data_IF_947180732615
#
_entry.id   IF_947180732615
#
_cell.length_a   1.000
_cell.length_b   1.000
_cell.length_c   1.000
_cell.angle_alpha   90.00
_cell.angle_beta   90.00
_cell.angle_gamma   90.00
#
_symmetry.space_group_name_H-M   'P 1'
#
loop_
_entity.id
_entity.type
_entity.pdbx_description
1 polymer ?
#
# COMPACT_ATOMS: atom_id res chain seq x y z
N UNK A 1 4.95 -13.25 8.98
CA UNK A 1 5.14 -13.76 9.86
C UNK A 1 5.81 -12.49 11.02
N UNK A 2 7.37 -12.72 10.63
CA UNK A 2 7.82 -12.33 11.84
C UNK A 2 8.04 -10.65 12.03
N UNK A 3 7.26 -10.10 11.05
CA UNK A 3 7.07 -9.09 10.80
C UNK A 3 5.57 -8.31 11.17
N UNK A 4 5.03 -9.30 11.40
CA UNK A 4 3.81 -9.06 12.49
C UNK A 4 3.97 -9.92 13.59
N UNK A 5 4.17 -10.82 14.57
CA UNK A 5 4.33 -10.87 15.90
C UNK A 5 5.49 -11.08 16.22
N UNK A 6 6.48 -10.73 15.42
CA UNK A 6 8.25 -10.67 15.84
C UNK A 6 8.33 -12.16 15.74
N UNK A 7 9.96 -12.17 15.83
CA UNK A 7 10.77 -13.25 15.56
C UNK A 7 10.84 -14.40 16.83
N UNK A 8 10.40 -14.03 17.69
CA UNK A 8 10.22 -15.02 18.78
C UNK A 8 9.05 -15.68 18.62
N UNK A 9 8.27 -15.25 18.27
CA UNK A 9 6.58 -15.93 18.03
C UNK A 9 6.58 -16.02 17.02
N UNK A 10 7.01 -15.80 15.75
CA UNK A 10 7.13 -16.29 14.37
C UNK A 10 7.98 -17.81 14.79
N UNK A 11 8.72 -18.32 15.24
CA UNK A 11 9.51 -19.34 15.58
C UNK A 11 9.06 -20.36 16.19
N UNK A 12 8.67 -20.08 17.04
CA UNK A 12 7.28 -20.50 18.25
C UNK A 12 6.00 -21.41 17.46
N UNK A 13 5.74 -20.43 16.59
CA UNK A 13 4.11 -21.13 15.76
C UNK A 13 4.99 -21.98 14.83
N UNK A 14 6.37 -21.57 14.24
CA UNK A 14 6.35 -22.63 12.66
C UNK A 14 7.46 -23.64 13.56
N UNK A 15 7.83 -24.16 14.96
CA UNK A 15 8.67 -25.02 15.52
C UNK A 15 7.76 -26.10 16.57
N UNK A 16 6.94 -25.35 16.84
CA UNK A 16 6.19 -26.28 17.55
C UNK A 16 4.36 -26.71 17.34
N UNK A 17 4.33 -25.78 16.15
CA UNK A 17 3.45 -26.23 15.01
C UNK A 17 1.18 -26.58 15.69
N UNK A 18 1.62 -25.33 16.98
CA UNK A 18 0.23 -25.34 18.29
C UNK A 18 -0.82 -24.01 17.70
N UNK A 19 -1.83 -24.74 18.05
CA UNK A 19 -3.28 -24.31 17.97
C UNK A 19 -3.38 -22.60 18.83
N UNK A 20 -3.80 -21.59 18.43
CA UNK A 20 -3.94 -20.34 18.93
C UNK A 20 -5.45 -19.93 19.35
N UNK A 21 -5.74 -19.69 19.98
CA UNK A 21 -7.28 -18.92 20.18
C UNK A 21 -7.19 -17.57 19.65
N UNK A 22 -8.58 -17.31 19.12
CA UNK A 22 -8.64 -15.99 18.29
C UNK A 22 -7.98 -14.73 19.52
N UNK A 23 -8.00 -15.16 20.87
CA UNK A 23 -7.33 -14.13 22.04
C UNK A 23 -6.00 -14.04 21.91
N UNK A 24 -5.34 -15.10 21.73
CA UNK A 24 -3.73 -15.27 21.52
C UNK A 24 -3.16 -14.69 20.48
N UNK A 25 -4.15 -14.94 19.57
CA UNK A 25 -3.84 -14.44 17.77
C UNK A 25 -4.36 -12.61 18.00
N UNK A 26 -4.81 -11.99 18.70
CA UNK A 26 -5.13 -10.82 18.90
C UNK A 26 -3.57 -10.13 20.01
N UNK A 27 -3.49 -10.93 20.75
CA UNK A 27 -2.63 -10.40 21.98
C UNK A 27 -0.97 -10.42 21.09
N UNK A 28 -1.53 -11.52 20.31
CA UNK A 28 0.28 -11.37 19.75
C UNK A 28 0.13 -10.60 18.54
N UNK A 29 -0.59 -9.76 18.54
CA UNK A 29 -0.82 -8.73 16.84
C UNK A 29 -1.20 -9.49 15.60
N UNK A 30 -1.01 -10.98 15.57
CA UNK A 30 -1.65 -11.59 14.67
C UNK A 30 -2.93 -11.85 13.81
N UNK A 31 -3.67 -10.53 14.36
CA UNK A 31 -5.15 -10.26 13.84
C UNK A 31 -5.39 -9.27 14.61
N UNK A 32 -5.96 -8.14 13.57
CA UNK A 32 -6.22 -7.06 13.90
C UNK A 32 -7.77 -6.52 15.05
N UNK A 33 -7.90 -7.91 15.06
CA UNK A 33 -9.44 -7.03 16.24
C UNK A 33 -10.28 -8.79 16.12
N UNK A 34 -11.02 -9.23 17.31
CA UNK A 34 -11.67 -10.19 17.89
C UNK A 34 -13.30 -9.94 18.34
N UNK A 35 -14.37 -10.36 17.21
CA UNK A 35 -15.53 -10.58 17.96
C UNK A 35 -16.30 -11.78 17.50
N UNK A 36 -17.66 -12.04 17.99
CA UNK A 36 -18.59 -13.17 18.32
C UNK A 36 -18.85 -13.33 16.89
N UNK A 37 -18.36 -14.73 16.69
CA UNK A 37 -18.89 -15.21 15.10
C UNK A 37 -20.22 -14.57 14.44
N UNK A 38 -21.27 -14.45 15.14
CA UNK A 38 -22.55 -13.58 14.22
C UNK A 38 -22.15 -12.56 14.06
N UNK A 39 -21.30 -11.78 14.40
CA UNK A 39 -20.48 -10.34 14.58
C UNK A 39 -20.09 -10.29 13.06
N UNK A 40 -19.15 -11.20 12.71
CA UNK A 40 -18.06 -11.65 11.83
C UNK A 40 -18.35 -10.38 11.00
N UNK A 41 -19.15 -10.85 10.38
CA UNK A 41 -19.34 -10.26 8.80
C UNK A 41 -19.45 -8.95 8.87
N UNK A 42 -20.55 -7.95 9.65
CA UNK A 42 -20.99 -6.93 10.02
C UNK A 42 -19.88 -6.33 10.70
N UNK A 43 -18.38 -6.46 11.12
CA UNK A 43 -17.45 -5.89 11.41
C UNK A 43 -16.84 -5.98 10.22
N UNK A 44 -16.78 -6.76 9.63
CA UNK A 44 -15.70 -6.71 7.92
C UNK A 44 -16.22 -5.78 7.29
N UNK A 45 -17.45 -5.86 7.19
CA UNK A 45 -18.16 -5.00 6.15
C UNK A 45 -18.11 -3.36 6.80
N UNK A 46 -17.91 -3.31 8.14
CA UNK A 46 -17.94 -1.95 9.00
C UNK A 46 -16.33 -1.38 8.59
N UNK A 47 -15.93 -1.75 8.78
CA UNK A 47 -14.19 -1.34 7.71
C UNK A 47 -13.68 -1.66 7.04
N UNK A 48 -14.56 -2.47 5.82
CA UNK A 48 -14.82 -1.76 4.63
C UNK A 48 -14.95 -0.78 4.06
N UNK A 49 -16.73 -0.06 4.85
CA UNK A 49 -17.43 0.79 4.22
C UNK A 49 -16.13 1.74 4.91
N UNK A 50 -15.20 1.98 5.87
CA UNK A 50 -14.40 3.34 6.23
C UNK A 50 -13.24 3.35 5.17
N UNK A 51 -13.12 2.20 4.50
CA UNK A 51 -11.19 1.74 3.69
C UNK A 51 -12.22 2.29 2.14
N UNK A 52 -13.20 2.65 1.97
CA UNK A 52 -13.52 2.75 0.61
C UNK A 52 -13.95 4.35 0.64
N UNK A 53 -14.36 4.81 1.45
CA UNK A 53 -14.65 6.23 1.96
C UNK A 53 -12.51 7.15 1.66
N UNK A 54 -11.55 6.50 2.05
CA UNK A 54 -10.56 7.18 1.90
C UNK A 54 -9.96 7.27 0.27
N UNK A 55 -9.17 8.18 0.06
CA UNK A 55 -8.37 7.79 -1.75
C UNK A 55 -8.02 6.78 -2.20
N UNK A 56 -8.57 5.99 -3.35
CA UNK A 56 -7.94 4.88 -3.77
C UNK A 56 -6.22 4.83 -3.85
N UNK A 57 -5.96 6.31 -4.45
CA UNK A 57 -4.66 5.98 -5.01
C UNK A 57 -3.69 6.05 -3.70
N UNK A 58 -4.34 7.07 -2.30
CA UNK A 58 -3.17 6.96 -1.51
C UNK A 58 -3.35 5.54 -0.85
N UNK A 59 -4.05 4.78 -0.54
CA UNK A 59 -4.37 3.19 -0.60
C UNK A 59 -3.08 2.31 -1.30
N UNK A 60 -3.55 2.35 -2.26
CA UNK A 60 -2.67 1.95 -3.61
C UNK A 60 -1.11 2.07 -3.25
N UNK A 61 -0.80 3.73 -3.31
CA UNK A 61 0.64 3.78 -2.58
C UNK A 61 0.86 3.35 -1.76
N UNK A 62 0.35 3.24 -0.61
CA UNK A 62 0.89 3.02 0.81
C UNK A 62 0.69 1.82 0.74
N UNK A 63 0.02 1.06 0.64
CA UNK A 63 0.43 -0.46 0.38
C UNK A 63 1.41 -0.46 -0.18
N UNK A 64 1.42 -0.04 -1.53
CA UNK A 64 3.43 -0.44 -2.32
C UNK A 64 4.05 -0.27 -1.41
N UNK A 65 4.23 1.16 -0.51
CA UNK A 65 5.15 1.39 0.13
C UNK A 65 5.29 0.27 1.29
N UNK A 66 4.50 0.22 1.86
CA UNK A 66 4.62 -0.86 2.68
C UNK A 66 4.98 -2.36 2.75
N UNK A 67 4.19 -2.75 1.56
CA UNK A 67 5.01 -3.86 0.90
C UNK A 67 6.64 -3.57 0.67
N UNK A 68 7.28 -2.56 0.22
CA UNK A 68 8.55 -2.41 -0.11
C UNK A 68 9.86 -2.70 1.06
N UNK A 69 9.15 -1.98 2.08
CA UNK A 69 10.22 -2.66 2.93
C UNK A 69 10.45 -3.90 3.53
N UNK A 70 9.80 -4.72 2.70
CA UNK A 70 10.14 -6.58 2.68
C UNK A 70 10.38 -6.79 1.68
N UNK A 71 9.82 -6.21 0.38
CA UNK A 71 9.61 -6.94 -0.63
C UNK A 71 11.19 -6.55 -1.86
N UNK A 72 11.85 -5.80 -1.40
CA UNK A 72 13.18 -5.22 -1.84
C UNK A 72 12.72 -4.86 -2.58
N UNK A 73 14.03 -5.14 -4.13
CA UNK A 73 13.61 -4.55 -5.98
C UNK A 73 12.35 -4.84 -6.48
N UNK A 74 11.63 -5.73 -5.95
CA UNK A 74 9.60 -6.01 -6.20
C UNK A 74 8.88 -5.29 -5.81
N UNK A 75 9.00 -4.96 -4.13
CA UNK A 75 8.09 -4.01 -3.83
C UNK A 75 8.36 -2.41 -4.06
N UNK A 76 10.05 -1.96 -4.53
CA UNK A 76 10.20 -0.59 -5.03
C UNK A 76 9.69 -0.40 -6.47
N UNK A 77 9.77 -1.52 -7.18
CA UNK A 77 8.83 -1.34 -8.97
C UNK A 77 7.62 -1.04 -8.36
N UNK A 78 6.66 -1.82 -7.62
CA UNK A 78 5.16 -1.61 -7.09
C UNK A 78 5.08 0.13 -7.00
N UNK A 79 6.16 0.35 -6.19
CA UNK A 79 5.75 1.92 -5.85
C UNK A 79 6.45 2.67 -6.67
N UNK A 80 7.13 2.37 -7.46
CA UNK A 80 7.54 3.48 -8.59
C UNK A 80 6.60 3.46 -9.78
N UNK A 81 6.11 2.18 -9.62
CA UNK A 81 4.53 1.80 -10.68
C UNK A 81 3.68 2.76 -10.51
N UNK A 82 3.43 3.41 -9.08
CA UNK A 82 2.12 3.76 -8.73
C UNK A 82 3.08 5.75 -8.96
N UNK A 83 4.17 5.87 -8.85
CA UNK A 83 5.04 7.30 -8.94
C UNK A 83 4.53 7.92 -10.46
N UNK A 84 4.90 6.35 -11.48
CA UNK A 84 4.86 6.87 -12.57
C UNK A 84 3.68 7.34 -13.17
N UNK A 85 2.77 6.40 -12.76
CA UNK A 85 1.38 6.67 -12.68
C UNK A 85 0.87 7.97 -12.69
N UNK A 86 0.95 8.15 -11.41
CA UNK A 86 0.87 9.76 -11.00
C UNK A 86 1.26 10.56 -12.26
N UNK A 87 2.86 10.77 -12.55
CA UNK A 87 3.62 11.68 -12.89
C UNK A 87 2.94 11.94 -14.65
N UNK A 88 2.54 10.39 -15.06
CA UNK A 88 1.91 10.60 -16.06
C UNK A 88 0.39 11.30 -16.62
N UNK A 89 0.07 11.40 -15.06
CA UNK A 89 -1.19 12.70 -15.17
C UNK A 89 -0.87 13.99 -14.55
N UNK A 90 0.45 14.31 -14.94
CA UNK A 90 0.55 15.77 -14.68
C UNK A 90 0.90 16.58 -15.90
N UNK A 91 1.11 18.18 -15.78
CA UNK A 91 1.20 18.31 -16.91
C UNK A 91 2.90 18.45 -17.36
N UNK A 92 3.58 18.24 -16.51
CA UNK A 92 4.69 17.87 -16.81
C UNK A 92 4.79 16.93 -17.75
N UNK A 93 4.46 16.07 -16.88
CA UNK A 93 4.53 14.36 -18.03
C UNK A 93 3.98 14.68 -19.54
N UNK A 94 2.89 14.93 -19.00
CA UNK A 94 1.92 15.32 -20.65
C UNK A 94 2.76 16.26 -21.44
N UNK A 95 3.51 17.10 -21.26
CA UNK A 95 4.30 17.92 -22.01
C UNK A 95 5.29 17.05 -22.88
N UNK A 96 6.13 16.33 -22.00
CA UNK A 96 7.94 15.40 -22.19
C UNK A 96 6.71 14.35 -23.48
N UNK A 97 5.71 14.17 -22.74
CA UNK A 97 5.12 12.47 -24.29
C UNK A 97 4.82 14.35 -25.67
N UNK A 98 4.05 15.12 -25.07
CA UNK A 98 3.77 15.86 -26.72
C UNK A 98 4.96 16.37 -27.20
N UNK A 99 5.55 17.03 -26.69
CA UNK A 99 7.15 17.11 -27.31
C UNK A 99 7.97 16.64 -28.03
N UNK A 100 7.56 15.25 -27.78
CA UNK A 100 8.80 13.60 -28.42
C UNK A 100 7.70 13.22 -29.65
N UNK A 101 6.13 13.72 -29.22
CA UNK A 101 5.03 13.40 -30.75
C UNK A 101 5.21 14.19 -31.76
N UNK A 102 5.87 15.47 -31.46
CA UNK A 102 5.82 16.46 -31.75
C UNK A 102 6.94 17.14 -32.68
N UNK A 103 8.16 16.13 -32.06
CA UNK A 103 9.90 16.51 -32.45
C UNK A 103 10.21 17.27 -32.13
N UNK A 104 9.83 18.23 -31.30
CA UNK A 104 10.01 19.30 -30.42
C UNK A 104 11.06 19.25 -29.10
N UNK A 105 11.52 20.53 -28.95
CA UNK A 105 11.99 20.21 -27.57
C UNK A 105 11.05 20.76 -26.30
N UNK A 106 11.19 20.01 -25.35
CA UNK A 106 9.85 20.51 -24.40
C UNK A 106 10.20 21.43 -23.34
N UNK A 107 9.52 22.25 -22.70
CA UNK A 107 9.14 23.88 -22.55
C UNK A 107 8.73 23.62 -21.12
N UNK A 108 9.41 22.55 -19.99
CA UNK A 108 9.27 22.12 -18.68
C UNK A 108 9.24 23.54 -17.72
N UNK A 109 10.46 24.60 -17.78
CA UNK A 109 10.38 26.11 -16.87
C UNK A 109 9.26 26.69 -17.03
N UNK A 110 8.30 26.44 -18.31
CA UNK A 110 6.85 26.99 -17.94
C UNK A 110 6.01 27.06 -17.10
N UNK A 111 6.31 25.55 -16.91
CA UNK A 111 5.48 24.85 -16.20
C UNK A 111 5.12 25.26 -14.35
N UNK A 112 7.07 25.12 -14.38
CA UNK A 112 7.16 25.20 -13.14
C UNK A 112 6.72 26.76 -12.47
N UNK A 113 7.16 28.09 -13.30
CA UNK A 113 6.31 29.12 -12.97
C UNK A 113 5.14 29.69 -13.26
N UNK A 114 4.38 28.70 -13.59
CA UNK A 114 2.50 28.74 -13.92
C UNK A 114 2.09 28.51 -12.26
N UNK A 115 2.95 27.57 -11.95
CA UNK A 115 2.46 27.58 -10.09
C UNK A 115 3.09 28.53 -9.05
N UNK A 116 3.42 29.23 -9.58
CA UNK A 116 3.95 30.46 -8.21
C UNK A 116 2.87 31.80 -8.93
#
# INVERSE_FOLDING_TARGET
MARIVGQKKAREIWFLCRYYSAKEALDMGLVNTVVPLDALELETLKWCRRIVQNSPTAISCLKAALNADEDGQAGVMQLAGNATRLFYLSEEGKEGKNAFLEKRKPEFRKLLTSKL
#
